data_IF_692532371672
#
_entry.id   IF_692532371672
#
_cell.length_a   1.000
_cell.length_b   1.000
_cell.length_c   1.000
_cell.angle_alpha   90.00
_cell.angle_beta   90.00
_cell.angle_gamma   90.00
#
_symmetry.space_group_name_H-M   'P 1'
#
loop_
_entity.id
_entity.type
_entity.pdbx_description
1 polymer ?
#
# COMPACT_ATOMS: atom_id res chain seq x y z
N UNK A 1 -0.91 23.10 15.14
CA UNK A 1 -1.31 22.45 14.20
C UNK A 1 -0.08 22.68 12.86
N UNK A 2 0.44 24.08 12.90
CA UNK A 2 1.52 24.24 11.55
C UNK A 2 2.65 22.94 11.91
N UNK A 3 3.05 22.69 13.22
CA UNK A 3 4.56 22.11 13.26
C UNK A 3 4.33 21.01 12.14
N UNK A 4 2.97 20.00 12.29
CA UNK A 4 2.57 18.61 11.75
C UNK A 4 2.45 18.42 10.08
N UNK A 5 2.40 20.00 10.05
CA UNK A 5 1.62 20.57 8.44
C UNK A 5 3.15 20.71 7.62
N UNK A 6 3.60 21.75 8.73
CA UNK A 6 5.01 21.99 7.48
C UNK A 6 6.18 20.95 7.64
N UNK A 7 5.72 19.71 8.71
CA UNK A 7 6.32 18.42 8.36
C UNK A 7 6.14 17.71 7.25
N UNK A 8 5.03 17.76 7.10
CA UNK A 8 4.31 16.86 5.98
C UNK A 8 4.77 17.70 4.32
N UNK A 9 4.63 18.82 4.38
CA UNK A 9 5.04 19.59 3.47
C UNK A 9 6.13 19.28 2.88
N UNK A 10 7.53 19.30 3.61
CA UNK A 10 8.77 19.51 4.00
C UNK A 10 9.01 17.30 3.15
N UNK A 11 8.25 17.00 3.77
CA UNK A 11 8.89 14.99 3.36
C UNK A 11 8.02 14.87 1.81
N UNK A 12 6.43 16.10 1.85
CA UNK A 12 6.42 15.34 0.40
C UNK A 12 7.43 15.74 -0.52
N UNK A 13 8.39 16.59 -0.61
CA UNK A 13 9.31 17.38 -1.46
C UNK A 13 10.68 16.64 -1.50
N UNK A 14 11.04 16.30 -0.11
CA UNK A 14 12.19 16.19 0.06
C UNK A 14 12.47 14.71 0.29
N UNK A 15 11.44 13.78 1.08
CA UNK A 15 11.57 12.91 1.53
C UNK A 15 11.80 12.11 0.16
N UNK A 16 13.33 10.88 0.88
CA UNK A 16 13.36 9.98 -1.01
C UNK A 16 14.23 9.84 -1.97
N UNK A 17 14.34 11.83 -1.85
CA UNK A 17 15.05 12.48 -2.82
C UNK A 17 16.02 12.94 -2.93
N UNK A 18 17.32 12.56 -3.14
CA UNK A 18 18.91 13.25 -3.68
C UNK A 18 19.25 13.39 -4.81
N UNK A 19 19.69 14.80 -4.72
CA UNK A 19 20.43 14.98 -6.45
C UNK A 19 21.03 13.84 -6.79
N UNK A 20 20.71 14.34 -8.10
CA UNK A 20 21.79 13.51 -8.65
C UNK A 20 23.30 13.09 -8.63
N UNK A 21 23.94 12.09 -8.33
CA UNK A 21 25.34 11.81 -7.82
C UNK A 21 26.53 12.45 -8.93
N UNK A 22 25.85 12.24 -10.44
CA UNK A 22 26.53 12.56 -11.04
C UNK A 22 26.80 13.56 -11.77
N UNK A 23 25.80 14.40 -11.91
CA UNK A 23 25.45 16.16 -12.79
C UNK A 23 24.69 16.86 -12.05
N UNK A 24 24.56 16.31 -10.50
CA UNK A 24 23.93 17.70 -9.66
C UNK A 24 22.27 17.71 -10.01
N UNK A 25 22.04 16.95 -10.88
CA UNK A 25 20.24 17.01 -11.03
C UNK A 25 19.57 16.89 -10.06
N UNK A 26 18.73 18.10 -9.58
CA UNK A 26 17.63 18.34 -8.32
C UNK A 26 16.34 17.01 -8.16
N UNK A 27 16.12 17.29 -9.55
CA UNK A 27 14.75 16.39 -9.87
C UNK A 27 15.17 14.53 -10.30
N UNK A 28 15.10 13.96 -9.86
CA UNK A 28 15.27 12.09 -10.34
C UNK A 28 15.62 12.71 -11.50
N UNK A 29 16.56 11.78 -12.22
CA UNK A 29 16.59 11.26 -13.90
C UNK A 29 15.67 10.26 -14.07
N UNK A 30 14.77 10.24 -15.41
CA UNK A 30 14.20 8.82 -15.82
C UNK A 30 14.55 8.23 -16.20
N UNK A 31 14.71 7.14 -15.51
CA UNK A 31 15.61 5.65 -16.26
C UNK A 31 14.69 4.89 -16.78
N UNK A 32 14.89 5.44 -17.89
CA UNK A 32 14.08 4.77 -19.38
C UNK A 32 15.10 3.30 -19.53
N UNK A 33 15.67 2.28 -18.60
CA UNK A 33 16.57 1.57 -19.09
C UNK A 33 16.07 -0.22 -18.36
N UNK A 34 16.28 -1.29 -19.22
CA UNK A 34 15.98 -2.53 -18.51
C UNK A 34 16.92 -3.41 -17.30
N UNK A 35 18.47 -2.55 -17.85
CA UNK A 35 19.61 -3.45 -17.24
C UNK A 35 20.24 -2.74 -17.27
N UNK A 36 21.30 -3.07 -15.75
CA UNK A 36 22.62 -2.05 -15.54
C UNK A 36 23.70 -2.73 -15.84
N UNK A 37 25.06 -2.00 -15.86
CA UNK A 37 26.36 -2.76 -16.05
C UNK A 37 26.76 -3.20 -14.54
N UNK A 38 27.13 -4.64 -14.41
CA UNK A 38 28.10 -5.34 -13.51
C UNK A 38 29.65 -5.58 -13.97
N UNK A 39 30.49 -4.63 -13.06
CA UNK A 39 32.11 -5.07 -13.35
C UNK A 39 32.47 -6.81 -13.81
N UNK A 40 31.72 -6.88 -13.10
CA UNK A 40 31.66 -8.94 -12.59
C UNK A 40 30.53 -9.17 -12.90
N UNK A 41 30.19 -10.74 -12.81
CA UNK A 41 29.08 -11.57 -12.53
C UNK A 41 28.74 -11.10 -10.75
N UNK A 42 27.61 -10.94 -10.72
CA UNK A 42 26.63 -10.92 -9.49
C UNK A 42 27.59 -9.58 -8.52
N UNK A 43 28.16 -8.75 -9.59
CA UNK A 43 28.38 -7.23 -8.89
C UNK A 43 27.90 -6.24 -9.55
N UNK A 44 26.98 -5.89 -8.91
CA UNK A 44 25.56 -4.55 -9.79
C UNK A 44 26.30 -2.92 -9.67
N UNK A 45 27.33 -2.60 -10.66
CA UNK A 45 27.52 -1.10 -10.10
C UNK A 45 26.28 -0.48 -9.56
N UNK A 46 26.48 0.21 -8.66
CA UNK A 46 25.15 1.08 -7.55
C UNK A 46 24.30 0.19 -6.67
N UNK A 47 24.51 -1.26 -6.92
CA UNK A 47 22.92 -2.24 -6.67
C UNK A 47 21.82 -2.24 -7.50
N UNK A 48 22.47 -1.76 -8.65
CA UNK A 48 21.22 -2.02 -9.52
C UNK A 48 21.88 -3.41 -11.21
N UNK A 49 20.61 -3.91 -10.54
CA UNK A 49 21.16 -4.95 -11.51
C UNK A 49 19.86 -5.40 -13.11
N UNK A 50 18.91 -5.24 -12.57
CA UNK A 50 17.53 -5.45 -13.45
C UNK A 50 16.29 -4.69 -12.72
N UNK A 51 15.87 -3.52 -14.00
CA UNK A 51 15.32 -2.38 -14.14
C UNK A 51 13.82 -2.56 -13.13
N UNK A 52 13.22 -4.23 -13.42
CA UNK A 52 12.14 -4.78 -12.84
C UNK A 52 12.37 -4.98 -11.05
N UNK A 53 13.88 -4.99 -10.90
CA UNK A 53 13.98 -5.71 -9.30
C UNK A 53 14.39 -4.02 -8.61
N UNK A 54 15.27 -3.37 -9.24
CA UNK A 54 15.81 -2.08 -8.96
C UNK A 54 15.76 -1.17 -9.95
N UNK A 55 14.94 -0.10 -9.64
CA UNK A 55 14.87 1.32 -10.92
C UNK A 55 15.16 2.42 -9.73
N UNK A 56 15.99 3.35 -10.33
CA UNK A 56 16.35 4.67 -8.96
C UNK A 56 15.11 5.72 -9.59
N UNK A 57 14.35 5.73 -10.51
CA UNK A 57 13.07 6.76 -10.51
C UNK A 57 12.02 5.92 -9.84
N UNK A 58 11.87 4.58 -9.93
CA UNK A 58 10.71 4.04 -8.78
C UNK A 58 10.97 4.09 -7.26
N UNK A 59 12.37 3.74 -7.46
CA UNK A 59 12.84 3.86 -5.73
C UNK A 59 12.90 4.91 -4.72
N UNK A 60 12.59 5.90 -5.67
CA UNK A 60 12.69 7.60 -5.25
C UNK A 60 10.90 7.65 -5.07
N UNK A 61 9.94 7.33 -6.11
CA UNK A 61 8.55 7.51 -5.28
C UNK A 61 8.22 6.35 -4.09
N UNK A 62 8.85 5.51 -4.07
CA UNK A 62 8.41 4.06 -3.16
C UNK A 62 9.07 4.73 -1.80
N UNK A 63 10.61 5.22 -1.56
CA UNK A 63 10.86 5.71 -0.09
C UNK A 63 10.21 7.47 0.19
N UNK A 64 9.84 8.33 -0.95
CA UNK A 64 8.94 9.36 -0.93
C UNK A 64 7.32 9.08 0.13
N UNK A 65 6.51 8.11 -0.52
CA UNK A 65 5.31 7.72 -0.05
C UNK A 65 5.44 6.42 1.64
N UNK A 66 6.40 5.98 1.62
CA UNK A 66 7.03 5.60 2.44
C UNK A 66 7.13 6.54 3.81
N UNK A 67 7.78 7.42 4.05
CA UNK A 67 8.10 8.53 4.76
C UNK A 67 7.00 9.02 4.54
N UNK A 68 6.14 9.75 3.76
CA UNK A 68 4.74 9.94 4.02
C UNK A 68 3.83 9.03 4.84
N UNK A 69 3.64 8.21 4.31
CA UNK A 69 2.80 7.12 5.45
C UNK A 69 3.18 6.67 6.72
N UNK A 70 4.98 7.54 6.91
CA UNK A 70 5.86 7.07 8.31
C UNK A 70 6.02 5.67 8.37
N UNK A 71 5.79 4.61 7.25
CA UNK A 71 6.37 3.68 6.88
C UNK A 71 7.99 3.55 6.65
N UNK A 72 8.37 2.13 6.51
CA UNK A 72 9.97 1.47 6.51
C UNK A 72 10.34 1.61 4.95
N UNK A 73 9.37 0.98 4.30
CA UNK A 73 9.28 1.07 2.68
C UNK A 73 8.20 1.03 2.23
N UNK A 74 8.37 1.67 0.59
CA UNK A 74 7.50 1.20 0.18
C UNK A 74 7.45 0.36 -1.15
N UNK A 75 6.59 0.24 -2.16
CA UNK A 75 6.69 -0.99 -3.40
C UNK A 75 5.33 -0.32 -4.35
N UNK A 76 6.68 -0.03 -5.30
CA UNK A 76 5.54 0.74 -6.81
C UNK A 76 4.77 -0.21 -7.17
N UNK A 77 3.57 -0.42 -7.78
CA UNK A 77 2.76 -1.81 -8.56
C UNK A 77 2.20 -0.38 -9.95
N UNK A 78 1.75 -1.49 -11.06
CA UNK A 78 1.14 -0.71 -12.00
C UNK A 78 -0.27 -0.01 -12.37
N UNK A 79 -1.03 -0.98 -11.12
CA UNK A 79 -2.35 -0.06 -10.63
C UNK A 79 -2.58 -0.39 -9.62
N UNK A 80 -3.22 0.24 -8.42
CA UNK A 80 -3.96 0.07 -7.09
C UNK A 80 -4.10 -1.53 -7.13
N UNK A 81 -4.96 -2.03 -7.98
CA UNK A 81 -5.26 -3.31 -7.86
C UNK A 81 -3.85 -4.30 -8.24
N UNK A 82 -3.38 -4.09 -8.71
CA UNK A 82 -2.14 -4.80 -8.59
C UNK A 82 -1.54 -4.56 -7.85
N UNK A 83 -1.75 -3.69 -6.75
CA UNK A 83 -0.21 -3.68 -5.53
C UNK A 83 -1.62 -4.25 -4.30
N UNK A 84 -3.04 -4.38 -4.45
CA UNK A 84 -3.99 -5.66 -3.25
C UNK A 84 -3.76 -6.75 -3.84
N UNK A 85 -3.37 -7.07 -5.33
CA UNK A 85 -3.16 -8.56 -5.57
C UNK A 85 -2.07 -9.05 -4.86
N UNK A 86 -0.73 -7.86 -5.15
CA UNK A 86 0.57 -8.38 -4.30
C UNK A 86 0.57 -8.92 -3.26
N UNK A 87 -0.56 -7.90 -2.39
CA UNK A 87 -0.38 -8.20 -0.92
C UNK A 87 -1.01 -9.76 -0.80
N UNK A 88 -2.42 -10.00 -1.39
CA UNK A 88 -2.97 -11.49 -1.29
C UNK A 88 -2.44 -12.22 -1.91
N UNK A 89 -1.26 -12.25 -2.71
CA UNK A 89 -0.49 -13.42 -3.09
C UNK A 89 0.10 -13.99 -1.81
N UNK A 90 0.21 -12.98 -0.59
CA UNK A 90 1.06 -13.77 0.47
C UNK A 90 0.37 -14.74 1.35
N UNK A 91 -0.53 -14.59 0.52
CA UNK A 91 -1.60 -15.76 1.11
C UNK A 91 -1.67 -17.18 0.70
N UNK A 92 -1.76 -18.38 1.08
CA UNK A 92 -1.98 -19.37 0.69
C UNK A 92 -3.73 -20.03 0.04
N UNK A 93 -3.92 -20.96 -0.34
CA UNK A 93 -5.15 -21.43 -0.38
C UNK A 93 -5.49 -22.17 0.74
N UNK A 94 -6.81 -21.83 1.53
CA UNK A 94 -7.02 -22.04 2.70
C UNK A 94 -7.11 -20.82 3.42
N UNK A 95 -6.27 -20.12 3.65
CA UNK A 95 -6.43 -18.52 3.90
C UNK A 95 -7.89 -17.81 3.85
N UNK A 96 -8.39 -17.36 5.11
CA UNK A 96 -9.66 -16.28 5.48
C UNK A 96 -9.06 -14.89 5.33
N UNK A 97 -9.76 -14.11 4.64
CA UNK A 97 -9.58 -12.46 4.20
C UNK A 97 -11.28 -11.89 4.62
N UNK A 98 -10.92 -11.25 6.06
CA UNK A 98 -12.21 -10.24 6.55
C UNK A 98 -12.09 -8.55 5.67
N UNK A 99 -12.75 -8.63 5.36
CA UNK A 99 -12.84 -7.23 4.18
C UNK A 99 -14.19 -6.33 4.72
N UNK A 100 -13.78 -4.98 4.75
CA UNK A 100 -15.14 -4.19 4.31
C UNK A 100 -15.83 -4.35 3.76
N UNK A 101 -17.53 -4.85 4.08
CA UNK A 101 -18.69 -5.05 3.00
C UNK A 101 -18.55 -4.08 1.70
N UNK A 102 -18.19 -2.43 2.18
CA UNK A 102 -18.62 -1.67 1.27
C UNK A 102 -17.38 -0.88 0.77
N UNK A 103 -16.07 -2.05 0.33
CA UNK A 103 -15.09 -1.75 -0.56
C UNK A 103 -15.49 -1.22 -1.90
N UNK A 104 -14.51 -1.11 -2.64
CA UNK A 104 -14.20 -0.28 -3.73
C UNK A 104 -14.05 -1.74 -4.72
N UNK A 105 -14.94 -1.32 -5.47
CA UNK A 105 -16.16 -2.63 -6.37
C UNK A 105 -15.10 -3.63 -7.29
N UNK A 106 -13.77 -3.25 -7.58
CA UNK A 106 -12.40 -4.09 -7.98
C UNK A 106 -12.16 -4.99 -6.79
N UNK A 107 -12.14 -4.29 -5.89
CA UNK A 107 -11.72 -4.95 -4.78
C UNK A 107 -12.33 -6.07 -4.42
N UNK A 108 -13.74 -5.98 -4.62
CA UNK A 108 -14.83 -7.21 -4.00
C UNK A 108 -14.44 -7.96 -5.79
N UNK A 109 -14.47 -7.37 -6.70
CA UNK A 109 -14.72 -8.52 -7.64
C UNK A 109 -13.97 -9.28 -7.78
N UNK A 110 -12.39 -8.17 -7.63
CA UNK A 110 -10.79 -9.62 -7.71
C UNK A 110 -10.91 -10.48 -6.53
N UNK A 111 -11.77 -10.27 -5.17
CA UNK A 111 -12.03 -11.15 -4.14
C UNK A 111 -12.67 -12.22 -4.75
N UNK A 112 -13.87 -11.82 -5.30
CA UNK A 112 -15.07 -12.90 -5.77
C UNK A 112 -14.70 -14.06 -6.91
N UNK A 113 -13.60 -13.34 -7.65
CA UNK A 113 -14.12 -13.90 -9.21
C UNK A 113 -12.90 -14.54 -9.47
N UNK A 114 -11.46 -14.20 -9.22
CA UNK A 114 -10.30 -14.17 -8.90
C UNK A 114 -9.81 -15.32 -7.85
N UNK A 115 -9.67 -14.44 -6.72
CA UNK A 115 -8.69 -15.12 -5.66
C UNK A 115 -9.54 -16.34 -4.93
N UNK A 116 -11.29 -16.22 -4.86
CA UNK A 116 -11.52 -16.95 -4.24
C UNK A 116 -11.36 -18.91 -5.44
N UNK A 117 -11.39 -18.48 -6.68
CA UNK A 117 -11.06 -19.46 -7.14
C UNK A 117 -9.82 -20.49 -7.22
N UNK A 118 -8.65 -19.62 -6.59
CA UNK A 118 -7.44 -19.94 -6.22
C UNK A 118 -7.65 -20.20 -4.71
N UNK A 119 -8.70 -20.73 -4.33
CA UNK A 119 -8.88 -21.21 -2.92
C UNK A 119 -8.68 -20.07 -1.50
N UNK A 120 -9.00 -18.72 -1.85
CA UNK A 120 -8.96 -18.23 -0.92
C UNK A 120 -10.22 -17.60 -0.22
N UNK A 121 -10.41 -17.65 0.97
CA UNK A 121 -11.94 -17.19 1.63
C UNK A 121 -11.83 -16.29 1.63
N UNK A 122 -13.56 -15.78 1.67
CA UNK A 122 -13.99 -14.38 2.01
C UNK A 122 -14.87 -13.93 3.04
N UNK A 123 -15.03 -12.78 3.82
CA UNK A 123 -15.69 -12.70 4.75
C UNK A 123 -15.97 -11.54 4.40
N UNK A 124 -17.49 -10.81 3.79
CA UNK A 124 -17.54 -9.50 4.29
C UNK A 124 -18.48 -9.08 5.00
N UNK A 125 -17.51 -7.76 6.45
CA UNK A 125 -18.69 -7.47 7.17
C UNK A 125 -18.62 -5.91 7.52
N UNK A 126 -19.44 -5.92 7.94
CA UNK A 126 -19.19 -4.06 8.32
C UNK A 126 -18.68 -3.60 9.31
N UNK A 127 -17.55 -2.57 9.37
CA UNK A 127 -16.40 -2.49 9.62
C UNK A 127 -16.45 -1.74 10.73
N UNK A 128 -17.87 -0.92 10.41
CA UNK A 128 -17.88 0.48 11.26
C UNK A 128 -18.63 0.05 12.78
N UNK A 129 -18.74 -1.29 13.53
CA UNK A 129 -18.69 -2.15 14.47
C UNK A 129 -17.80 -2.89 14.59
N UNK A 130 -16.69 -3.16 15.27
CA UNK A 130 -15.89 -4.02 15.62
C UNK A 130 -15.94 -5.12 15.69
N UNK A 131 -16.95 -5.70 16.60
CA UNK A 131 -18.07 -6.64 16.69
C UNK A 131 -17.96 -7.88 15.67
N UNK A 132 -18.41 -7.33 14.78
CA UNK A 132 -18.78 -7.90 13.25
C UNK A 132 -17.58 -8.74 12.54
N UNK A 133 -16.28 -7.52 13.19
CA UNK A 133 -14.97 -8.21 12.69
C UNK A 133 -14.75 -9.62 13.62
N UNK A 134 -14.77 -9.53 14.57
CA UNK A 134 -14.17 -10.35 15.88
C UNK A 134 -15.20 -11.59 15.57
N UNK A 135 -16.77 -11.64 15.43
CA UNK A 135 -17.73 -12.39 15.00
C UNK A 135 -17.14 -13.37 13.82
N UNK A 136 -16.52 -12.62 12.89
CA UNK A 136 -16.02 -13.18 11.54
C UNK A 136 -14.77 -13.75 11.69
N UNK A 137 -14.35 -13.95 12.50
CA UNK A 137 -12.81 -14.35 12.78
C UNK A 137 -12.88 -15.97 13.40
N UNK A 138 -12.09 -16.56 11.78
CA UNK A 138 -11.72 -18.33 11.77
C UNK A 138 -10.41 -18.68 12.00
N UNK A 139 -10.10 -19.80 12.56
CA UNK A 139 -8.77 -20.45 12.59
C UNK A 139 -7.62 -20.05 11.85
N UNK A 140 -8.35 -20.26 10.26
CA UNK A 140 -7.60 -19.65 8.84
C UNK A 140 -7.75 -17.89 8.50
N UNK A 141 -8.10 -17.67 9.75
CA UNK A 141 -7.93 -15.78 9.46
C UNK A 141 -6.50 -15.11 9.40
N UNK A 142 -6.32 -14.73 7.93
CA UNK A 142 -4.43 -14.14 8.02
C UNK A 142 -4.53 -12.73 7.78
N UNK A 143 -5.60 -12.13 7.58
CA UNK A 143 -5.89 -10.57 6.60
C UNK A 143 -6.96 -10.09 7.28
N UNK A 144 -7.13 -8.80 7.75
CA UNK A 144 -8.48 -8.26 7.60
C UNK A 144 -7.96 -6.97 6.76
N UNK A 145 -8.89 -6.63 6.01
CA UNK A 145 -8.65 -5.60 4.73
C UNK A 145 -9.70 -4.69 5.17
N UNK A 146 -9.04 -3.44 5.53
CA UNK A 146 -9.94 -2.28 5.46
C UNK A 146 -9.69 -0.80 4.48
N UNK A 147 -11.23 -0.31 4.14
CA UNK A 147 -10.82 0.77 3.65
C UNK A 147 -11.90 1.85 4.38
N UNK A 148 -11.02 2.98 4.42
CA UNK A 148 -11.56 4.18 5.52
C UNK A 148 -11.10 5.59 4.83
N UNK A 149 -12.16 6.41 4.37
CA UNK A 149 -13.38 6.27 3.61
C UNK A 149 -13.59 5.24 2.81
N UNK A 150 -14.87 4.76 2.68
CA UNK A 150 -15.21 3.50 1.66
C UNK A 150 -15.83 4.19 0.59
N UNK A 151 -15.46 3.85 -0.59
CA UNK A 151 -15.78 3.65 -2.08
C UNK A 151 -17.30 3.43 -2.14
N UNK A 152 -18.52 4.17 -2.59
CA UNK A 152 -18.44 5.27 -2.58
C UNK A 152 -19.43 6.09 -1.55
N UNK A 153 -19.67 4.74 -0.38
CA UNK A 153 -20.90 5.28 0.97
C UNK A 153 -19.87 6.60 1.86
N UNK A 154 -18.69 6.45 2.04
CA UNK A 154 -18.25 7.35 2.56
C UNK A 154 -18.00 7.02 4.06
N UNK A 155 -18.01 5.55 4.61
CA UNK A 155 -17.77 4.92 5.98
C UNK A 155 -16.81 4.72 6.65
N UNK A 156 -16.94 5.33 7.57
CA UNK A 156 -15.83 4.92 8.71
C UNK A 156 -15.38 4.17 9.51
N UNK A 157 -14.43 3.41 9.50
CA UNK A 157 -13.91 2.77 10.75
C UNK A 157 -12.58 3.02 11.50
N UNK A 158 -12.88 1.98 12.99
CA UNK A 158 -11.69 2.62 13.83
C UNK A 158 -10.45 1.61 13.90
N UNK A 159 -9.41 2.28 13.17
CA UNK A 159 -8.45 1.95 12.38
C UNK A 159 -7.82 1.33 14.25
N UNK A 160 -8.04 1.61 15.38
CA UNK A 160 -7.15 0.90 16.37
C UNK A 160 -7.94 0.08 17.07
N UNK A 161 -8.80 0.44 17.40
CA UNK A 161 -10.39 -0.79 18.11
C UNK A 161 -10.11 -1.68 16.76
N UNK A 162 -9.81 -1.83 15.35
CA UNK A 162 -9.61 -2.80 14.81
C UNK A 162 -8.23 -3.91 14.54
N UNK A 163 -7.28 -3.50 14.70
CA UNK A 163 -6.04 -3.40 14.71
C UNK A 163 -5.56 -3.68 15.98
N UNK A 164 -5.98 -3.48 16.82
CA UNK A 164 -5.97 -4.76 18.72
C UNK A 164 -6.87 -5.55 18.56
N UNK A 165 -7.98 -6.21 17.95
CA UNK A 165 -8.73 -7.22 17.82
C UNK A 165 -7.63 -8.06 16.76
N UNK A 166 -7.04 -7.60 15.97
CA UNK A 166 -6.52 -7.86 14.61
C UNK A 166 -4.78 -8.74 15.36
N UNK A 167 -4.55 -8.08 16.02
CA UNK A 167 -3.31 -7.87 17.08
C UNK A 167 -3.55 -9.37 18.06
N UNK A 168 -4.61 -9.38 18.82
CA UNK A 168 -4.93 -10.49 19.45
C UNK A 168 -4.74 -11.68 18.89
N UNK A 169 -5.60 -11.84 17.64
CA UNK A 169 -5.55 -13.13 17.10
C UNK A 169 -4.82 -13.18 15.46
N UNK A 170 -3.23 -12.49 15.92
CA UNK A 170 -2.61 -12.82 14.87
C UNK A 170 -3.08 -12.82 13.54
N UNK A 171 -3.63 -11.61 13.15
CA UNK A 171 -4.30 -11.11 12.17
C UNK A 171 -3.01 -9.85 11.27
N UNK A 172 -2.84 -10.53 10.13
CA UNK A 172 -2.34 -8.73 9.27
C UNK A 172 -3.02 -7.75 9.14
N UNK A 173 -3.48 -6.85 9.39
CA UNK A 173 -3.76 -5.40 8.93
C UNK A 173 -3.57 -4.96 7.51
N UNK A 174 -4.27 -4.58 6.64
CA UNK A 174 -4.01 -3.54 5.50
C UNK A 174 -5.34 -2.71 5.34
N UNK A 175 -4.70 -1.39 4.80
CA UNK A 175 -5.76 -0.36 4.60
C UNK A 175 -5.56 0.11 3.62
N UNK A 176 -6.34 -0.16 2.71
CA UNK A 176 -6.75 1.48 1.82
C UNK A 176 -6.96 1.96 2.04
N UNK A 177 -5.80 3.44 2.09
CA UNK A 177 -6.10 4.75 2.03
C UNK A 177 -5.87 5.91 1.02
N UNK A 178 -6.45 5.13 -0.31
CA UNK A 178 -6.73 5.68 -1.26
C UNK A 178 -7.47 7.35 -0.96
N UNK A 179 -8.53 7.19 -0.68
CA UNK A 179 -9.08 8.59 -0.72
C UNK A 179 -8.99 9.39 0.95
N UNK A 180 -8.21 8.75 1.88
CA UNK A 180 -7.62 10.05 3.32
C UNK A 180 -6.42 10.73 2.28
N UNK A 181 -5.81 9.52 1.88
CA UNK A 181 -4.38 9.85 1.70
C UNK A 181 -3.01 9.94 2.57
N UNK A 182 -2.00 9.69 2.26
CA UNK A 182 -0.88 9.82 3.72
C UNK A 182 -1.32 11.10 4.06
N UNK A 183 -1.77 12.75 3.81
CA UNK A 183 -1.85 13.78 4.34
C UNK A 183 -2.82 14.05 5.50
N UNK A 184 -3.89 13.16 5.55
CA UNK A 184 -5.01 13.22 6.21
C UNK A 184 -5.24 11.90 7.06
N UNK A 185 -4.46 11.04 7.14
CA UNK A 185 -4.38 9.39 7.65
C UNK A 185 -3.33 9.07 7.48
N UNK A 186 -2.72 8.37 8.22
CA UNK A 186 -1.49 7.25 8.38
C UNK A 186 -1.71 5.97 9.41
N UNK A 187 -2.72 4.74 8.41
CA UNK A 187 -3.13 3.91 8.82
C UNK A 187 -1.86 2.87 9.86
N UNK A 188 -0.52 3.50 9.43
CA UNK A 188 0.63 2.53 10.09
C UNK A 188 0.80 2.86 11.62
N UNK A 189 0.23 4.66 11.96
CA UNK A 189 0.27 4.68 13.19
C UNK A 189 -0.92 4.21 13.81
N UNK A 190 -1.86 3.86 13.59
CA UNK A 190 -2.90 3.17 13.93
C UNK A 190 -2.84 1.82 13.96
N UNK A 191 -1.72 0.89 13.97
CA UNK A 191 -1.29 -0.21 14.30
C UNK A 191 -1.75 -1.07 12.91
N UNK A 192 -1.92 -0.75 11.42
CA UNK A 192 -1.89 -1.38 10.56
C UNK A 192 -0.49 -1.89 10.01
N UNK A 193 -0.27 -2.71 9.42
CA UNK A 193 0.96 -3.26 8.90
C UNK A 193 0.85 -3.49 7.40
N UNK A 194 0.00 -3.20 6.80
CA UNK A 194 0.38 -2.51 5.26
C UNK A 194 -0.91 -1.53 5.23
N UNK A 195 -0.20 -0.82 3.88
CA UNK A 195 -1.11 0.68 3.44
C UNK A 195 -1.13 0.48 2.20
N UNK A 196 -2.48 0.21 1.20
CA UNK A 196 -2.34 0.03 -0.21
C UNK A 196 -3.04 1.50 -0.37
N UNK A 197 -2.70 1.89 -1.61
CA UNK A 197 -3.10 3.48 -2.53
C UNK A 197 -3.59 2.74 -4.01
N UNK A 198 -4.51 3.65 -4.50
CA UNK A 198 -4.70 3.73 -5.65
C UNK A 198 -3.88 5.17 -5.89
N UNK A 199 -2.67 5.45 -6.05
CA UNK A 199 -1.58 6.13 -6.73
C UNK A 199 -2.35 6.95 -8.20
N UNK A 200 -3.16 6.69 -9.15
CA UNK A 200 -4.42 7.09 -9.73
C UNK A 200 -4.66 7.94 -9.52
N UNK A 201 -5.32 8.09 -7.79
CA UNK A 201 -6.01 9.36 -7.40
C UNK A 201 -5.22 10.18 -6.62
N UNK A 202 -5.24 10.28 -5.75
CA UNK A 202 -5.22 11.76 -4.97
C UNK A 202 -3.08 12.13 -5.03
N UNK A 203 -2.71 10.74 -4.36
CA UNK A 203 -0.88 10.53 -4.84
C UNK A 203 -0.40 11.20 -6.27
N UNK A 204 -0.83 10.90 -7.18
CA UNK A 204 -0.51 11.62 -8.55
C UNK A 204 -1.43 12.88 -8.50
N UNK A 205 -3.16 13.16 -8.48
CA UNK A 205 -3.37 13.67 -8.78
C UNK A 205 -4.17 14.69 -9.55
N UNK A 206 -3.73 13.86 -10.79
CA UNK A 206 -3.54 15.00 -12.19
C UNK A 206 -4.10 13.67 -12.98
N UNK A 207 -4.63 12.70 -13.08
CA UNK A 207 -5.62 11.80 -13.72
C UNK A 207 -5.09 11.76 -15.04
N UNK A 208 -3.63 11.24 -15.25
CA UNK A 208 -2.76 11.41 -16.17
C UNK A 208 -2.30 9.70 -15.85
N UNK A 209 -1.62 9.23 -14.75
CA UNK A 209 -1.07 8.24 -14.41
C UNK A 209 -1.97 7.21 -13.84
N UNK A 210 -1.90 5.98 -14.21
CA UNK A 210 -1.96 4.52 -13.63
C UNK A 210 -1.15 3.85 -12.58
N UNK A 211 -1.42 4.01 -11.50
CA UNK A 211 -0.51 3.58 -10.48
C UNK A 211 -1.00 2.69 -8.52
N UNK A 212 0.14 1.82 -8.46
CA UNK A 212 -0.58 1.47 -7.22
C UNK A 212 0.93 1.95 -6.42
N UNK A 213 0.38 1.74 -4.84
CA UNK A 213 1.84 2.16 -3.91
C UNK A 213 1.59 0.92 -3.05
#
# INVERSE_FOLDING_TARGET
MSDKQDRFATLAVHAGQTPDATTGAIMPPIYQTSTYVQPRLGEPLNGYEYARVQNPTREALERNVAALENGRHGAAFASGLAATEAILKRLSAGDHVIYEENVYGGTHRMFMQVLSRLGLEFTAVDTRDPQNVLDALRPNTKLLFLETPTNPMMRLCDLRALADIAEQAGVTVCVDNTFASPYNQRPLDFGAHVVVHSSTKYLNGHSDVIGGI
#
